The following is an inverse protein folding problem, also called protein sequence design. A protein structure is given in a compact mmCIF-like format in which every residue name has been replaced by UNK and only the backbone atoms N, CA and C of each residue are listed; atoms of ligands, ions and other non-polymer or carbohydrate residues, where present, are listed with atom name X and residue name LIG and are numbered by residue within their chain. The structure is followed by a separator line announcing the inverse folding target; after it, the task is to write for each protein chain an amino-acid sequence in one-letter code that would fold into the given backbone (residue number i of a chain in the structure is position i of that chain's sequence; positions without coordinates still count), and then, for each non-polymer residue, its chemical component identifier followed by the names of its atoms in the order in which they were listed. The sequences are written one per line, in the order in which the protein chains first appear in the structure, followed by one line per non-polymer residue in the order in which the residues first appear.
data_IF_645235816058
#
_entry.id   IF_645235816058
#
_cell.length_a   1.000
_cell.length_b   1.000
_cell.length_c   1.000
_cell.angle_alpha   90.00
_cell.angle_beta   90.00
_cell.angle_gamma   90.00
#
_symmetry.space_group_name_H-M   'P 1'
#
loop_
_entity.id
_entity.type
_entity.pdbx_description
1 polymer ?
#
# COMPACT_ATOMS: atom_id res chain seq x y z
N UNK A 1 41.85 22.79 12.14
CA UNK A 1 40.62 23.05 11.37
C UNK A 1 40.33 21.92 10.30
N UNK A 2 38.57 21.57 10.78
CA UNK A 2 37.94 20.13 10.33
C UNK A 2 37.46 21.31 9.05
N UNK A 3 37.25 20.97 7.78
CA UNK A 3 36.49 21.66 7.12
C UNK A 3 34.88 21.15 7.36
N UNK A 4 34.00 22.16 6.81
CA UNK A 4 32.55 21.82 6.91
C UNK A 4 32.39 20.19 5.92
N UNK A 5 32.16 18.67 6.29
CA UNK A 5 31.08 17.81 6.04
C UNK A 5 29.65 18.51 4.95
N UNK A 6 30.55 18.37 4.17
CA UNK A 6 29.14 18.32 3.19
C UNK A 6 27.86 17.63 3.54
N UNK A 7 26.54 18.13 3.62
CA UNK A 7 25.70 17.10 3.62
C UNK A 7 25.54 15.98 2.26
N UNK A 8 26.22 15.06 2.78
CA UNK A 8 25.97 13.49 1.66
C UNK A 8 24.22 13.42 1.63
N UNK A 9 23.93 13.68 -0.06
CA UNK A 9 22.84 13.49 0.06
C UNK A 9 22.15 12.13 -0.75
N UNK A 10 21.83 11.54 -0.46
CA UNK A 10 21.80 9.83 -1.13
C UNK A 10 20.48 9.34 -1.78
N UNK A 11 20.57 9.06 -3.11
CA UNK A 11 19.62 9.25 -4.00
C UNK A 11 19.36 7.95 -4.35
N UNK A 12 18.08 6.96 -4.70
CA UNK A 12 17.53 5.77 -4.53
C UNK A 12 17.21 5.92 -6.64
N UNK A 13 17.77 5.17 -7.29
CA UNK A 13 17.54 5.07 -8.78
C UNK A 13 16.26 3.98 -9.04
N UNK A 14 15.69 4.34 -9.88
CA UNK A 14 14.93 3.07 -10.02
C UNK A 14 14.51 2.99 -11.79
N UNK A 15 15.12 1.90 -12.19
CA UNK A 15 15.42 1.95 -13.86
C UNK A 15 14.19 0.67 -13.75
N UNK A 16 13.58 0.75 -15.56
CA UNK A 16 12.86 0.11 -16.21
C UNK A 16 13.28 -0.26 -17.05
N UNK A 17 12.58 -1.17 -18.03
CA UNK A 17 12.64 -1.87 -19.19
C UNK A 17 11.98 -1.37 -20.04
N UNK A 18 12.22 -1.06 -21.35
CA UNK A 18 11.30 0.16 -21.91
C UNK A 18 10.44 -0.53 -23.14
N UNK A 19 9.90 -1.74 -22.44
CA UNK A 19 9.01 -2.62 -22.92
C UNK A 19 7.63 -2.58 -22.62
N UNK A 20 7.74 -1.65 -21.42
CA UNK A 20 5.93 -1.65 -21.03
C UNK A 20 5.93 -0.26 -20.67
N UNK A 21 5.77 0.52 -21.66
CA UNK A 21 5.85 1.70 -21.64
C UNK A 21 4.50 2.94 -21.24
N UNK A 22 3.32 1.76 -21.24
CA UNK A 22 2.81 2.85 -20.09
C UNK A 22 2.51 3.04 -18.94
N UNK A 23 3.06 2.23 -17.71
CA UNK A 23 3.49 2.35 -16.71
C UNK A 23 4.44 3.40 -16.24
N UNK A 24 5.66 3.04 -16.77
CA UNK A 24 6.32 4.22 -17.22
C UNK A 24 6.35 5.96 -17.17
N UNK A 25 5.33 5.67 -18.27
CA UNK A 25 5.22 7.34 -18.38
C UNK A 25 4.52 7.95 -17.60
N UNK A 26 3.16 7.08 -17.43
CA UNK A 26 2.48 7.74 -16.15
C UNK A 26 2.92 8.08 -14.80
N UNK A 27 3.99 7.37 -14.47
CA UNK A 27 4.27 7.70 -13.18
C UNK A 27 5.64 8.72 -13.53
N UNK A 28 5.86 9.00 -14.87
CA UNK A 28 6.68 10.06 -14.70
C UNK A 28 6.08 11.24 -14.69
N UNK A 29 4.73 11.54 -15.79
CA UNK A 29 3.90 12.48 -15.57
C UNK A 29 2.81 12.64 -14.17
N UNK A 30 2.96 11.91 -13.35
CA UNK A 30 2.45 11.68 -11.67
C UNK A 30 3.89 12.66 -11.38
N UNK A 31 5.04 12.30 -11.14
CA UNK A 31 6.03 12.68 -10.58
C UNK A 31 6.29 14.20 -10.98
N UNK A 32 5.98 14.54 -12.53
CA UNK A 32 6.08 15.67 -12.92
C UNK A 32 4.71 16.61 -12.09
N UNK A 33 4.26 16.27 -12.21
CA UNK A 33 2.84 17.12 -11.72
C UNK A 33 3.14 17.47 -9.85
N UNK A 34 3.51 16.48 -9.10
CA UNK A 34 4.09 17.16 -7.54
C UNK A 34 5.28 17.34 -7.41
N UNK A 35 5.80 17.38 -8.37
CA UNK A 35 7.02 18.14 -8.37
C UNK A 35 6.37 19.68 -8.39
N UNK A 36 5.47 19.90 -9.90
CA UNK A 36 4.93 21.42 -10.30
C UNK A 36 4.20 21.88 -8.88
N UNK A 37 3.55 21.17 -8.37
CA UNK A 37 2.40 21.70 -7.13
C UNK A 37 2.97 23.02 -6.74
N UNK A 38 2.64 24.04 -6.22
CA UNK A 38 2.69 25.43 -5.64
C UNK A 38 1.58 25.26 -4.47
N UNK A 39 2.67 24.81 -3.19
CA UNK A 39 1.95 24.75 -2.16
C UNK A 39 2.47 23.99 -1.01
N UNK A 40 1.88 24.75 0.22
CA UNK A 40 2.58 23.85 2.16
C UNK A 40 1.14 23.42 2.24
N UNK A 41 1.18 22.05 1.67
CA UNK A 41 0.74 20.82 2.36
C UNK A 41 1.76 20.58 2.90
N UNK A 42 1.24 19.52 4.18
CA UNK A 42 2.10 18.97 5.41
C UNK A 42 2.86 17.77 4.97
N UNK A 43 1.94 16.79 4.00
CA UNK A 43 2.15 15.63 3.48
C UNK A 43 3.24 15.78 2.43
N UNK A 44 3.70 16.96 2.07
CA UNK A 44 4.68 16.78 0.72
C UNK A 44 5.96 15.93 1.32
N UNK A 45 6.52 16.52 2.61
CA UNK A 45 7.58 16.24 3.03
C UNK A 45 7.54 14.51 3.23
N UNK A 46 6.60 13.99 3.33
CA UNK A 46 6.54 12.08 3.25
C UNK A 46 5.68 11.42 1.64
N UNK A 47 6.38 12.08 0.92
CA UNK A 47 5.77 11.92 -0.63
C UNK A 47 7.62 12.17 -1.46
N UNK A 48 7.91 10.71 -1.73
CA UNK A 48 9.09 10.94 -2.16
C UNK A 48 9.13 11.79 -3.74
N UNK A 49 10.41 12.35 -3.97
CA UNK A 49 10.21 13.65 -4.89
C UNK A 49 10.94 12.91 -6.28
N UNK A 50 10.28 13.44 -7.24
CA UNK A 50 11.49 12.94 -8.76
C UNK A 50 12.63 14.17 -8.61
N UNK A 51 13.84 13.36 -8.54
CA UNK A 51 15.38 14.45 -9.19
C UNK A 51 15.36 15.19 -10.66
N UNK A 52 15.40 13.83 -11.08
CA UNK A 52 16.03 13.54 -12.31
C UNK A 52 15.52 12.31 -13.21
N UNK A 53 15.42 12.63 -14.70
CA UNK A 53 14.99 10.78 -15.39
C UNK A 53 16.13 10.86 -16.45
N UNK A 54 16.42 9.75 -17.22
CA UNK A 54 17.21 9.39 -18.18
C UNK A 54 16.86 8.70 -19.01
N UNK A 55 17.05 8.18 -20.29
CA UNK A 55 16.90 7.14 -21.04
C UNK A 55 18.53 6.60 -21.32
N UNK A 56 18.80 5.19 -21.34
CA UNK A 56 19.42 4.72 -21.90
C UNK A 56 18.85 3.56 -22.89
N UNK A 57 19.53 4.07 -23.88
CA UNK A 57 19.22 3.49 -25.36
C UNK A 57 20.39 2.40 -25.44
N UNK A 58 20.82 1.77 -24.69
CA UNK A 58 22.04 0.45 -25.11
C UNK A 58 22.68 0.42 -23.44
N UNK A 59 22.34 -0.70 -23.10
CA UNK A 59 22.89 -1.32 -21.50
C UNK A 59 24.27 -1.76 -21.67
N UNK A 60 25.47 -0.75 -21.25
CA UNK A 60 26.71 -0.96 -21.79
C UNK A 60 27.29 -0.59 -20.33
N UNK A 61 28.56 -1.57 -19.72
CA UNK A 61 28.86 -1.44 -18.08
C UNK A 61 29.61 0.16 -17.71
N UNK A 62 29.77 0.84 -18.96
CA UNK A 62 29.77 2.78 -18.71
C UNK A 62 28.41 3.22 -18.49
N UNK A 63 27.32 2.79 -18.11
CA UNK A 63 26.03 3.11 -18.33
C UNK A 63 25.63 3.18 -16.36
N UNK A 64 26.08 2.04 -15.94
CA UNK A 64 25.92 1.32 -14.98
C UNK A 64 26.35 1.76 -13.64
N UNK A 65 26.00 3.19 -13.02
CA UNK A 65 26.39 3.36 -11.28
C UNK A 65 26.24 2.23 -9.97
N UNK A 66 27.17 2.25 -9.33
CA UNK A 66 26.71 1.60 -8.34
C UNK A 66 26.97 2.51 -7.21
N UNK A 67 26.53 3.02 -6.26
CA UNK A 67 26.14 3.65 -5.07
C UNK A 67 26.34 3.04 -3.89
N UNK A 68 27.54 3.20 -3.34
CA UNK A 68 27.53 2.92 -1.99
C UNK A 68 26.83 3.30 -0.81
N UNK A 69 26.75 3.02 0.20
CA UNK A 69 25.67 3.35 1.44
C UNK A 69 26.49 4.19 1.91
N UNK A 70 26.22 5.53 3.07
CA UNK A 70 26.87 5.95 3.98
C UNK A 70 28.35 5.15 4.24
N UNK A 71 29.60 5.94 4.41
CA UNK A 71 30.57 4.75 4.93
C UNK A 71 30.71 4.40 6.27
N UNK A 72 29.80 5.07 7.66
CA UNK A 72 30.03 4.14 8.78
C UNK A 72 28.45 3.44 8.58
N UNK A 73 27.87 3.17 7.72
CA UNK A 73 26.54 2.16 7.91
C UNK A 73 27.40 0.98 7.17
N UNK A 74 28.18 1.28 5.83
CA UNK A 74 28.60 0.47 5.06
C UNK A 74 30.31 -0.73 6.18
N UNK A 75 30.80 -0.15 6.79
CA UNK A 75 31.58 -0.57 7.92
C UNK A 75 30.78 -1.25 9.17
N UNK A 76 29.84 -0.66 9.22
CA UNK A 76 28.57 -1.86 9.97
C UNK A 76 28.53 -3.26 9.74
N UNK A 77 28.39 -3.14 8.01
CA UNK A 77 27.42 -4.04 7.53
C UNK A 77 28.81 -4.92 6.97
N UNK A 78 29.56 -4.13 6.88
CA UNK A 78 30.95 -5.36 5.99
C UNK A 78 31.40 -5.83 7.51
N UNK A 79 31.69 -5.31 8.81
CA UNK A 79 32.62 -5.95 10.21
C UNK A 79 31.36 -6.70 10.53
N UNK A 80 29.71 -6.61 10.32
CA UNK A 80 29.03 -7.48 10.26
C UNK A 80 28.90 -9.34 9.78
N UNK A 81 29.32 -8.28 8.18
CA UNK A 81 29.67 -9.37 6.96
C UNK A 81 30.73 -10.27 7.10
N UNK A 82 31.83 -10.08 7.55
CA UNK A 82 33.34 -10.40 8.07
C UNK A 82 32.79 -11.16 9.09
N UNK A 83 32.23 -11.08 10.14
CA UNK A 83 31.77 -11.44 11.53
C UNK A 83 30.95 -13.04 11.65
N UNK A 84 30.37 -13.02 10.46
CA UNK A 84 29.11 -13.89 9.73
C UNK A 84 28.63 -13.58 8.45
N UNK A 85 29.39 -14.46 7.93
CA UNK A 85 28.73 -14.16 6.36
C UNK A 85 27.81 -14.66 5.97
N UNK A 86 26.85 -13.47 5.14
CA UNK A 86 25.28 -13.80 4.38
C UNK A 86 25.47 -14.88 3.68
N UNK A 87 25.04 -15.67 3.56
CA UNK A 87 24.81 -17.18 2.39
C UNK A 87 25.12 -16.65 1.20
N UNK A 88 25.86 -17.29 0.80
CA UNK A 88 26.58 -17.00 -0.75
C UNK A 88 26.94 -17.89 -1.79
N UNK A 89 26.57 -17.84 -2.83
CA UNK A 89 26.97 -19.15 -3.88
C UNK A 89 28.23 -18.32 -4.97
N UNK A 90 29.14 -19.05 -4.51
CA UNK A 90 31.03 -18.42 -5.21
C UNK A 90 30.97 -19.09 -6.37
N UNK A 91 30.91 -18.68 -7.65
CA UNK A 91 31.14 -19.04 -8.49
C UNK A 91 32.38 -18.57 -9.45
N UNK A 92 33.31 -19.00 -10.60
CA UNK A 92 34.18 -18.70 -10.98
C UNK A 92 35.00 -17.51 -10.88
N UNK A 93 33.58 -16.58 -11.82
CA UNK A 93 33.99 -15.40 -12.02
C UNK A 93 32.92 -14.12 -11.07
N UNK A 94 31.87 -14.39 -10.04
CA UNK A 94 31.15 -13.88 -9.28
C UNK A 94 31.01 -14.03 -7.86
N UNK A 95 30.86 -13.75 -6.89
CA UNK A 95 29.96 -14.03 -6.13
C UNK A 95 28.47 -14.06 -5.78
N UNK A 96 27.16 -14.34 -5.82
CA UNK A 96 25.88 -14.56 -6.01
C UNK A 96 25.52 -13.93 -3.88
N UNK A 97 25.18 -12.94 -3.93
CA UNK A 97 25.39 -12.84 -1.82
C UNK A 97 23.05 -13.03 -2.45
N UNK A 98 22.79 -13.51 -0.73
CA UNK A 98 21.14 -13.58 -0.73
C UNK A 98 21.01 -12.22 -0.33
N UNK A 99 19.88 -11.60 -1.05
CA UNK A 99 19.24 -10.21 -0.48
C UNK A 99 18.80 -10.14 0.91
N UNK A 100 19.28 -9.23 1.38
CA UNK A 100 18.96 -9.15 2.71
C UNK A 100 17.57 -8.42 2.99
N UNK A 101 16.75 -8.61 4.14
CA UNK A 101 15.46 -8.06 4.11
C UNK A 101 16.03 -6.61 5.34
N UNK A 102 16.64 -5.38 4.88
CA UNK A 102 16.76 -4.51 5.89
C UNK A 102 15.27 -3.74 6.43
N UNK A 103 15.03 -4.00 7.53
CA UNK A 103 14.06 -3.06 8.39
C UNK A 103 14.39 -1.80 8.82
N UNK A 104 14.82 -0.07 8.17
CA UNK A 104 15.32 0.70 8.76
C UNK A 104 14.13 1.24 10.09
N UNK A 105 15.31 0.83 11.24
CA UNK A 105 14.77 1.37 12.44
C UNK A 105 14.90 2.80 12.56
N UNK A 106 13.80 3.29 12.50
CA UNK A 106 13.52 4.80 12.55
C UNK A 106 12.89 5.55 11.64
N UNK A 107 12.19 6.52 11.87
CA UNK A 107 11.88 7.40 10.51
C UNK A 107 10.34 6.94 10.78
N UNK A 108 8.86 7.98 9.65
CA UNK A 108 7.86 7.64 9.56
C UNK A 108 7.67 7.71 8.03
N UNK A 109 7.21 6.60 7.71
CA UNK A 109 6.77 6.11 6.57
C UNK A 109 6.96 6.65 5.41
N UNK A 110 7.29 6.92 4.04
CA UNK A 110 7.60 7.59 3.27
C UNK A 110 7.04 6.96 1.51
N UNK A 111 5.70 7.51 1.13
CA UNK A 111 4.81 7.26 0.30
C UNK A 111 5.77 7.21 -1.25
N UNK A 112 6.32 6.02 -1.88
CA UNK A 112 6.74 6.04 -2.89
C UNK A 112 6.19 5.33 -3.92
N UNK A 113 6.90 4.71 -5.39
CA UNK A 113 6.10 3.97 -6.72
C UNK A 113 4.32 4.72 -6.88
N UNK A 114 4.98 5.79 -7.62
CA UNK A 114 3.22 6.07 -8.22
C UNK A 114 2.94 5.58 -9.85
N UNK A 115 3.53 4.90 -9.59
CA UNK A 115 3.47 3.96 -11.13
C UNK A 115 1.62 3.35 -11.29
N UNK A 116 1.44 3.43 -10.14
CA UNK A 116 -0.71 3.00 -9.94
C UNK A 116 -1.39 3.97 -10.00
N UNK A 117 -0.26 5.17 -9.55
CA UNK A 117 -1.47 6.18 -9.64
C UNK A 117 -2.36 7.14 -10.70
N UNK A 118 -3.48 7.61 -10.33
CA UNK A 118 -3.90 8.34 -11.12
C UNK A 118 -4.31 9.28 -10.95
N UNK A 119 -4.78 10.91 -12.04
CA UNK A 119 -5.43 11.65 -11.46
C UNK A 119 -6.53 11.70 -11.50
N UNK A 120 -7.47 12.53 -10.11
CA UNK A 120 -8.79 12.37 -9.81
C UNK A 120 -9.55 13.22 -10.70
N UNK A 121 -8.99 14.00 -11.33
CA UNK A 121 -9.56 14.69 -12.69
C UNK A 121 -10.69 13.92 -13.72
N UNK A 122 -10.54 12.79 -13.58
CA UNK A 122 -10.71 11.67 -15.07
C UNK A 122 -11.65 10.74 -13.86
N UNK A 123 -12.89 9.89 -14.72
CA UNK A 123 -13.68 9.32 -13.96
C UNK A 123 -12.29 7.40 -13.99
N UNK A 124 -11.66 7.06 -13.07
CA UNK A 124 -11.18 6.23 -12.99
C UNK A 124 -11.97 4.28 -12.98
N UNK A 125 -11.74 3.37 -13.56
CA UNK A 125 -12.83 2.22 -13.55
C UNK A 125 -11.82 1.08 -13.85
N UNK A 126 -10.55 1.58 -13.41
CA UNK A 126 -9.37 0.19 -14.13
C UNK A 126 -8.94 -0.24 -12.94
N UNK A 127 -8.51 -1.79 -12.89
CA UNK A 127 -8.26 -2.77 -12.07
C UNK A 127 -6.95 -2.06 -11.28
N UNK A 128 -7.36 -1.55 -10.12
CA UNK A 128 -5.78 -1.19 -9.20
C UNK A 128 -5.90 -2.30 -7.97
N UNK A 129 -5.34 -1.29 -7.01
CA UNK A 129 -5.06 -1.95 -5.56
C UNK A 129 -4.55 -3.80 -5.45
N UNK A 130 -3.70 -4.02 -4.68
CA UNK A 130 -3.52 -5.47 -4.85
C UNK A 130 -4.76 -6.25 -4.05
N UNK A 131 -5.10 -7.21 -4.23
CA UNK A 131 -5.91 -8.30 -4.54
C UNK A 131 -6.34 -8.39 -2.65
N UNK A 132 -5.77 -8.48 -1.84
CA UNK A 132 -5.90 -8.11 -0.38
C UNK A 132 -6.58 -6.96 -0.01
N UNK A 133 -6.49 -5.90 -0.25
CA UNK A 133 -6.46 -4.63 -0.29
C UNK A 133 -7.60 -4.05 -1.04
N UNK A 134 -8.09 -5.04 -1.58
CA UNK A 134 -9.09 -4.10 -2.80
C UNK A 134 -10.37 -3.91 -2.61
N UNK A 135 -10.37 -2.43 -2.78
CA UNK A 135 -11.88 -1.80 -2.16
C UNK A 135 -13.10 -2.27 -3.03
N UNK A 136 -14.44 -2.14 -2.02
CA UNK A 136 -15.43 -2.81 -2.77
C UNK A 136 -15.98 -2.57 -3.86
N UNK A 137 -15.82 -1.30 -4.14
CA UNK A 137 -16.25 -0.99 -5.67
C UNK A 137 -15.21 -1.26 -6.74
N UNK A 138 -14.08 -1.83 -6.03
CA UNK A 138 -12.79 -1.83 -7.20
C UNK A 138 -13.44 -3.69 -7.71
N UNK A 139 -13.94 -4.35 -6.31
CA UNK A 139 -14.27 -5.79 -6.75
C UNK A 139 -15.49 -5.80 -7.66
N UNK A 140 -16.05 -4.10 -7.84
CA UNK A 140 -17.38 -4.96 -8.34
C UNK A 140 -17.19 -3.72 -9.59
N UNK A 141 -16.09 -3.51 -10.11
CA UNK A 141 -15.89 -2.91 -11.44
C UNK A 141 -16.23 -1.68 -11.61
N UNK A 142 -16.90 -1.19 -10.59
CA UNK A 142 -17.12 0.20 -10.41
C UNK A 142 -16.24 1.39 -10.50
N UNK A 143 -17.15 2.87 -11.05
CA UNK A 143 -15.62 4.04 -10.64
C UNK A 143 -15.72 4.17 -9.49
N UNK A 144 -14.15 4.60 -9.54
CA UNK A 144 -13.60 4.81 -8.23
C UNK A 144 -13.24 6.49 -8.02
N UNK A 145 -12.91 6.92 -7.02
CA UNK A 145 -12.01 7.77 -6.53
C UNK A 145 -11.38 7.46 -5.27
N UNK A 146 -10.17 8.80 -5.18
CA UNK A 146 -9.06 8.77 -4.29
C UNK A 146 -9.59 8.24 -2.58
N UNK A 147 -11.06 7.92 -2.27
CA UNK A 147 -11.36 7.19 -1.92
C UNK A 147 -11.21 5.73 -1.17
N UNK A 148 -10.42 5.31 -2.60
CA UNK A 148 -10.15 3.89 -2.29
C UNK A 148 -8.43 3.70 -1.72
N UNK A 149 -8.00 4.96 -1.45
CA UNK A 149 -7.05 5.17 -0.41
C UNK A 149 -7.35 5.24 0.65
N UNK A 150 -8.39 6.07 1.46
CA UNK A 150 -8.74 5.81 2.30
C UNK A 150 -8.89 4.45 3.41
N UNK A 151 -9.55 3.96 2.46
CA UNK A 151 -9.88 2.20 2.32
C UNK A 151 -8.59 1.55 2.99
N UNK A 152 -7.63 1.49 1.54
CA UNK A 152 -6.34 1.05 1.60
C UNK A 152 -5.10 1.45 2.99
N UNK A 153 -5.30 2.78 3.66
CA UNK A 153 -4.96 3.42 4.82
C UNK A 153 -5.03 2.22 5.92
N UNK A 154 -6.89 1.93 6.15
CA UNK A 154 -7.23 1.43 7.10
C UNK A 154 -6.83 -0.51 6.85
N UNK A 155 -6.31 -0.87 5.69
CA UNK A 155 -6.13 -2.38 5.54
C UNK A 155 -4.58 -2.14 5.90
N UNK A 156 -3.79 -1.21 5.45
CA UNK A 156 -2.02 -0.72 5.96
C UNK A 156 -2.30 -0.99 7.80
N UNK A 157 -2.81 -0.04 8.20
CA UNK A 157 -2.95 0.16 9.66
C UNK A 157 -3.10 -0.79 10.71
N UNK A 158 -4.23 -1.89 9.75
CA UNK A 158 -4.12 -3.32 10.40
C UNK A 158 -3.17 -4.03 10.63
N UNK A 159 -2.67 -4.50 9.33
CA UNK A 159 -1.65 -5.07 8.75
C UNK A 159 0.14 -4.91 10.40
N UNK A 160 -0.02 -3.51 10.56
CA UNK A 160 1.09 -2.41 11.20
C UNK A 160 0.90 -3.33 13.17
N UNK A 161 -0.39 -3.81 12.85
CA UNK A 161 -0.63 -4.09 14.19
C UNK A 161 -0.97 -5.57 14.53
N UNK A 162 -1.24 -6.55 13.39
CA UNK A 162 -1.50 -8.17 13.59
C UNK A 162 -1.02 -8.32 12.54
N UNK A 163 -0.44 -9.10 12.88
CA UNK A 163 0.21 -10.99 12.21
C UNK A 163 -0.77 -11.43 11.47
N UNK A 164 -2.36 -11.63 11.39
CA UNK A 164 -2.91 -11.96 10.50
C UNK A 164 -3.78 -10.95 9.37
N UNK A 165 -4.07 -10.88 8.44
CA UNK A 165 -4.46 -10.32 7.36
C UNK A 165 -5.98 -9.85 7.84
N UNK A 166 -6.30 -8.89 7.65
CA UNK A 166 -7.76 -8.77 8.22
C UNK A 166 -8.98 -9.15 7.00
N UNK A 167 -8.51 -9.58 5.75
CA UNK A 167 -9.25 -10.08 4.80
C UNK A 167 -7.79 -10.91 4.17
N UNK A 168 -8.52 -12.30 4.01
CA UNK A 168 -7.37 -13.11 3.27
C UNK A 168 -8.00 -13.13 1.78
N UNK A 169 -9.18 -13.55 1.76
CA UNK A 169 -9.83 -13.62 0.59
C UNK A 169 -9.19 -14.93 -0.26
N UNK A 170 -8.87 -15.56 0.24
CA UNK A 170 -8.34 -17.01 -0.09
C UNK A 170 -9.53 -18.36 -0.17
N UNK A 171 -9.72 -18.69 -1.20
CA UNK A 171 -10.82 -20.24 -1.18
C UNK A 171 -10.00 -21.19 -0.54
N UNK A 172 -10.77 -22.40 -0.92
CA UNK A 172 -10.60 -23.86 -0.03
C UNK A 172 -8.54 -24.19 -0.60
N UNK A 173 -8.48 -23.97 -1.97
CA UNK A 173 -7.42 -24.19 -2.57
C UNK A 173 -6.16 -22.72 -2.27
N UNK A 174 -6.39 -22.01 -1.59
CA UNK A 174 -5.87 -21.12 -1.23
C UNK A 174 -4.84 -20.19 -2.23
N UNK A 175 -6.28 -19.91 -3.28
CA UNK A 175 -6.30 -19.47 -4.36
C UNK A 175 -7.19 -17.89 -4.25
N UNK A 176 -6.51 -16.84 -4.39
CA UNK A 176 -7.52 -15.46 -4.06
C UNK A 176 -8.66 -15.42 -5.53
N UNK A 177 -9.70 -15.07 -4.74
CA UNK A 177 -11.51 -15.12 -5.08
C UNK A 177 -12.01 -14.21 -4.53
N UNK A 178 -12.39 -13.07 -5.56
CA UNK A 178 -13.25 -11.97 -5.35
C UNK A 178 -14.68 -11.97 -4.37
N UNK A 179 -15.10 -13.18 -4.58
CA UNK A 179 -16.33 -14.10 -4.16
C UNK A 179 -15.98 -14.43 -2.48
N UNK A 180 -15.04 -14.87 -2.46
CA UNK A 180 -14.32 -14.73 -0.67
C UNK A 180 -14.16 -13.84 -0.21
N UNK A 181 -13.25 -12.65 -0.80
CA UNK A 181 -13.15 -11.42 -0.16
C UNK A 181 -14.17 -10.63 0.19
N UNK A 182 -15.44 -10.43 -0.73
CA UNK A 182 -16.47 -10.12 -0.46
C UNK A 182 -17.46 -10.81 1.04
N UNK A 183 -17.64 -12.04 0.75
CA UNK A 183 -18.33 -12.36 1.89
C UNK A 183 -17.45 -12.16 3.01
N UNK A 184 -16.28 -12.02 3.11
CA UNK A 184 -14.93 -11.67 4.64
C UNK A 184 -15.72 -10.09 4.76
N UNK A 185 -16.03 -9.03 3.56
CA UNK A 185 -16.52 -8.16 4.16
C UNK A 185 -17.91 -7.73 4.37
N UNK A 186 -18.89 -8.71 4.26
CA UNK A 186 -20.00 -8.77 5.23
C UNK A 186 -19.89 -9.44 6.00
N UNK A 187 -18.94 -10.05 6.31
CA UNK A 187 -18.99 -10.75 7.82
C UNK A 187 -18.34 -9.65 8.70
N UNK A 188 -17.36 -8.88 8.46
CA UNK A 188 -16.93 -7.21 8.81
C UNK A 188 -17.87 -6.32 9.57
N UNK A 189 -18.14 -6.30 8.17
CA UNK A 189 -18.66 -5.10 8.23
C UNK A 189 -20.55 -4.87 8.02
N UNK A 190 -20.97 -6.19 7.86
CA UNK A 190 -22.36 -6.20 7.77
C UNK A 190 -22.92 -6.21 6.61
N UNK A 191 -24.05 -6.44 6.04
CA UNK A 191 -24.63 -5.96 4.45
C UNK A 191 -24.65 -4.98 4.16
N UNK A 192 -24.28 -4.88 2.76
CA UNK A 192 -24.13 -3.30 2.10
C UNK A 192 -25.21 -3.17 1.68
N UNK A 193 -25.46 -1.54 2.48
CA UNK A 193 -26.92 -1.00 2.10
C UNK A 193 -26.95 -1.11 0.89
N UNK A 194 -27.96 -0.52 0.73
CA UNK A 194 -29.41 -1.02 -0.86
C UNK A 194 -28.18 0.23 -2.18
N UNK A 195 -28.37 1.32 -2.14
CA UNK A 195 -27.58 2.30 -2.77
C UNK A 195 -26.48 1.60 -3.21
N UNK A 196 -25.67 1.21 -2.48
CA UNK A 196 -24.09 0.67 -2.83
C UNK A 196 -23.97 -0.46 -3.67
N UNK A 197 -25.53 -1.21 -2.68
CA UNK A 197 -25.92 -2.63 -4.53
C UNK A 197 -26.45 -2.29 -5.73
N UNK A 198 -27.13 -1.15 -6.04
CA UNK A 198 -28.10 -0.63 -6.94
C UNK A 198 -26.76 -0.43 -8.14
N UNK A 199 -26.06 0.67 -7.56
CA UNK A 199 -24.97 1.63 -8.29
C UNK A 199 -24.13 1.14 -9.17
N UNK A 200 -24.45 -0.66 -8.97
CA UNK A 200 -22.72 -1.14 -9.74
C UNK A 200 -22.99 -2.09 -10.52
N UNK A 201 -22.37 -2.34 -11.08
CA UNK A 201 -22.57 -3.30 -12.64
C UNK A 201 -22.21 -4.52 -12.64
N UNK A 202 -21.35 -5.13 -11.39
CA UNK A 202 -21.27 -6.55 -11.08
C UNK A 202 -22.09 -7.03 -9.78
N UNK A 203 -23.37 -6.52 -9.25
CA UNK A 203 -24.12 -6.34 -8.37
C UNK A 203 -24.70 -7.45 -7.95
N UNK A 204 -25.63 -8.15 -9.40
CA UNK A 204 -25.92 -9.06 -9.90
C UNK A 204 -25.03 -10.54 -9.75
N UNK A 205 -23.88 -10.32 -9.68
CA UNK A 205 -23.00 -12.27 -9.28
C UNK A 205 -23.00 -12.30 -7.76
N UNK A 206 -23.52 -11.24 -7.04
CA UNK A 206 -22.96 -11.60 -5.50
C UNK A 206 -24.27 -11.42 -5.08
N UNK A 207 -25.12 -10.57 -5.19
CA UNK A 207 -26.76 -10.36 -4.50
C UNK A 207 -27.72 -11.07 -5.38
N UNK A 208 -29.02 -11.28 -5.01
CA UNK A 208 -30.47 -11.17 -5.74
C UNK A 208 -31.29 -9.63 -5.42
N UNK A 209 -32.41 -9.75 -6.29
CA UNK A 209 -33.11 -8.56 -6.78
C UNK A 209 -33.48 -8.05 -4.91
N UNK A 210 -33.14 -8.83 -3.75
CA UNK A 210 -33.68 -8.85 -2.87
C UNK A 210 -32.82 -8.33 -2.09
N UNK A 211 -31.56 -8.28 -2.76
CA UNK A 211 -30.24 -8.26 -1.75
C UNK A 211 -29.53 -9.09 -1.03
N UNK A 212 -29.66 -10.44 -1.10
CA UNK A 212 -29.59 -11.45 -0.24
C UNK A 212 -28.70 -12.34 -1.35
N UNK A 213 -27.47 -12.44 -0.02
CA UNK A 213 -25.98 -13.19 -0.58
C UNK A 213 -26.39 -14.42 -1.48
N UNK A 214 -26.13 -14.73 -2.97
CA UNK A 214 -26.36 -15.75 -3.18
C UNK A 214 -25.11 -17.37 -3.81
N UNK A 215 -23.76 -16.31 -2.99
CA UNK A 215 -22.96 -17.77 -3.50
C UNK A 215 -22.96 -18.34 -1.50
N UNK A 216 -23.65 -18.66 -1.64
CA UNK A 216 -23.47 -19.39 0.32
C UNK A 216 -22.63 -21.35 -0.55
N UNK A 217 -22.75 -21.73 -1.06
CA UNK A 217 -21.79 -22.22 -1.17
C UNK A 217 -20.68 -22.37 -1.82
N UNK A 218 -20.67 -21.64 -2.85
CA UNK A 218 -19.21 -21.11 -3.22
C UNK A 218 -18.50 -19.96 -2.37
N UNK A 219 -18.83 -19.24 -1.38
CA UNK A 219 -17.90 -18.48 -0.73
C UNK A 219 -19.17 -18.13 0.40
N UNK A 220 -19.16 -19.07 1.60
CA UNK A 220 -19.88 -18.54 2.63
C UNK A 220 -19.33 -17.79 3.59
N UNK A 221 -20.28 -17.11 3.86
CA UNK A 221 -19.61 -15.76 4.94
C UNK A 221 -20.03 -16.08 5.96
N UNK A 222 -18.32 -16.18 6.40
CA UNK A 222 -17.65 -16.43 7.50
C UNK A 222 -18.20 -16.11 8.95
N UNK A 223 -18.22 -16.73 9.70
CA UNK A 223 -18.58 -15.97 11.11
C UNK A 223 -17.42 -15.86 12.05
N UNK A 224 -17.12 -14.20 11.64
CA UNK A 224 -15.94 -13.88 12.35
C UNK A 224 -16.40 -12.35 12.02
N UNK A 225 -16.19 -11.79 13.36
CA UNK A 225 -16.32 -9.76 14.11
C UNK A 225 -15.32 -9.44 13.73
N UNK A 226 -15.00 -8.07 13.52
CA UNK A 226 -13.90 -7.21 13.88
C UNK A 226 -12.99 -7.26 15.17
N UNK A 227 -14.62 -7.63 16.11
CA UNK A 227 -13.43 -7.85 17.71
C UNK A 227 -13.01 -9.35 17.60
N UNK A 228 -13.51 -10.09 16.87
CA UNK A 228 -13.12 -11.55 17.31
C UNK A 228 -11.69 -12.05 16.81
N UNK A 229 -11.71 -10.94 14.84
CA UNK A 229 -10.21 -11.13 14.36
C UNK A 229 -9.27 -10.24 15.37
N UNK A 230 -9.94 -8.85 16.29
CA UNK A 230 -8.42 -8.29 16.42
C UNK A 230 -8.28 -8.96 18.10
N UNK A 231 -8.83 -10.03 18.51
CA UNK A 231 -8.44 -10.66 20.06
C UNK A 231 -6.91 -10.04 20.41
N UNK A 232 -5.80 -10.46 19.02
CA UNK A 232 -4.68 -10.57 19.38
C UNK A 232 -3.72 -9.14 19.10
N UNK A 233 -4.68 -8.40 18.90
CA UNK A 233 -4.18 -6.79 18.61
C UNK A 233 -4.04 -6.06 19.86
N UNK A 234 -2.49 -5.83 19.99
CA UNK A 234 -2.03 -4.92 21.51
C UNK A 234 -2.34 -3.77 21.67
N UNK A 235 -2.52 -2.99 22.17
CA UNK A 235 -2.65 -1.04 22.21
C UNK A 235 -3.14 -1.03 23.39
N UNK A 236 -2.85 0.37 23.97
CA UNK A 236 -3.64 0.71 25.18
C UNK A 236 -5.41 1.31 24.54
N UNK A 237 -5.64 1.77 23.32
CA UNK A 237 -7.20 1.90 23.00
C UNK A 237 -7.22 1.07 21.72
N UNK A 238 -7.38 -0.19 22.46
CA UNK A 238 -8.31 -1.33 20.63
C UNK A 238 -9.25 -0.79 20.17
N UNK A 239 -10.07 -0.09 21.09
CA UNK A 239 -11.63 -0.31 20.79
C UNK A 239 -12.02 1.43 20.04
N UNK A 240 -10.63 2.32 20.31
CA UNK A 240 -10.84 3.61 19.55
C UNK A 240 -10.00 3.21 18.21
N UNK A 241 -8.94 2.33 17.84
CA UNK A 241 -8.58 1.66 16.72
C UNK A 241 -9.78 1.06 15.89
N UNK A 242 -10.51 0.58 16.53
CA UNK A 242 -11.90 -0.42 15.87
C UNK A 242 -12.83 0.53 15.80
N UNK A 243 -12.91 2.02 16.06
CA UNK A 243 -13.99 2.70 15.60
C UNK A 243 -13.54 3.21 14.38
N UNK A 244 -11.89 3.95 14.72
CA UNK A 244 -11.64 4.35 13.56
C UNK A 244 -10.90 3.93 12.10
N UNK A 245 -11.19 2.36 12.45
CA UNK A 245 -11.08 1.22 10.64
C UNK A 245 -12.57 1.58 10.43
N UNK A 246 -13.56 1.46 11.20
CA UNK A 246 -14.97 1.27 10.92
C UNK A 246 -15.16 2.36 9.90
N UNK A 247 -14.89 4.12 10.64
CA UNK A 247 -14.58 5.27 9.96
C UNK A 247 -14.39 4.89 7.97
N UNK A 248 -13.36 4.16 8.02
CA UNK A 248 -12.26 4.21 6.83
C UNK A 248 -12.65 3.48 5.43
N UNK A 249 -13.37 1.98 6.65
CA UNK A 249 -14.01 1.13 6.14
C UNK A 249 -15.58 0.72 5.97
N UNK A 250 -16.18 2.26 5.08
CA UNK A 250 -17.20 1.75 4.71
C UNK A 250 -17.88 1.78 3.49
N UNK A 251 -19.24 0.81 2.99
CA UNK A 251 -19.11 0.73 1.61
C UNK A 251 -19.44 1.25 0.78
N UNK A 252 -20.17 2.34 1.02
CA UNK A 252 -20.18 3.77 0.14
C UNK A 252 -18.83 4.51 0.19
N UNK A 253 -18.15 4.73 -0.98
CA UNK A 253 -17.06 5.85 -0.55
C UNK A 253 -17.45 7.42 -0.11
N UNK A 254 -18.44 8.16 -0.65
CA UNK A 254 -18.83 8.65 -0.15
C UNK A 254 -18.85 9.05 1.55
N UNK A 255 -19.56 7.77 2.33
CA UNK A 255 -19.28 7.77 3.75
C UNK A 255 -17.69 7.83 4.53
N UNK A 256 -16.98 7.28 3.56
CA UNK A 256 -15.18 7.40 4.33
C UNK A 256 -15.09 9.02 4.30
N UNK A 257 -14.14 8.87 5.14
CA UNK A 257 -13.83 10.67 5.52
C UNK A 257 -12.66 11.24 4.78
N UNK A 258 -12.01 12.32 4.85
CA UNK A 258 -11.33 12.42 4.37
C UNK A 258 -10.08 12.34 4.96
N UNK A 259 -8.62 11.94 4.45
CA UNK A 259 -7.85 12.31 5.17
C UNK A 259 -7.37 13.20 6.21
N UNK A 260 -7.64 14.21 6.11
CA UNK A 260 -7.57 15.16 7.34
C UNK A 260 -8.55 14.96 8.07
N UNK A 261 -9.47 14.65 7.89
CA UNK A 261 -10.44 14.06 9.21
C UNK A 261 -10.27 13.13 9.71
N UNK A 262 -9.55 12.07 9.11
CA UNK A 262 -9.30 10.52 9.59
C UNK A 262 -7.91 11.21 10.42
N UNK A 263 -6.89 11.84 10.12
CA UNK A 263 -6.21 12.08 10.66
C UNK A 263 -6.26 13.20 11.92
N UNK A 264 -7.57 13.86 12.33
CA UNK A 264 -8.23 14.80 13.21
C UNK A 264 -9.13 13.77 14.63
N UNK A 265 -9.33 12.78 14.26
CA UNK A 265 -10.38 11.75 14.87
C UNK A 265 -9.38 11.65 16.08
N UNK A 266 -10.29 11.45 17.03
CA UNK A 266 -10.05 11.33 18.68
C UNK A 266 -8.49 10.81 18.74
N UNK A 267 -9.07 9.07 18.52
CA UNK A 267 -7.90 8.10 18.63
C UNK A 267 -6.36 8.51 17.81
N UNK A 268 -6.45 9.25 16.56
CA UNK A 268 -5.28 9.49 15.85
C UNK A 268 -4.69 10.61 16.83
N UNK A 269 -5.40 11.64 17.24
CA UNK A 269 -4.80 12.70 18.11
C UNK A 269 -4.18 11.88 19.16
N UNK A 270 -4.83 11.51 19.84
CA UNK A 270 -4.16 10.87 21.27
C UNK A 270 -3.22 9.98 20.99
N UNK A 271 -3.02 9.00 20.29
CA UNK A 271 -1.90 8.42 19.86
C UNK A 271 -0.44 9.70 18.75
N UNK A 272 -1.02 10.37 18.51
CA UNK A 272 -0.31 11.55 18.16
C UNK A 272 0.30 12.30 19.35
N UNK A 273 -0.08 12.99 20.58
CA UNK A 273 -0.06 13.33 21.66
C UNK A 273 -0.19 14.74 21.20
N UNK A 274 -1.37 14.85 20.12
CA UNK A 274 -1.93 16.22 19.94
C UNK A 274 -2.55 16.64 20.28
#
# INVERSE_FOLDING_TARGET
MKLPTSASTHVVLKVYVTGENRHLERELEIYNHINAVQGHHPGRNFIRKLLDHFYIHDLQLKNLLLPGPQTSYLSRFEEAEVADPSPRKVLKDRTIYQALAFFPMGGLPILTDFGEARFGDKENNDDIMPNPYRAPEVILRSSWDYKVDIWSIAMVAWEIVSPRALIQGKNADGIFDDRVHMAQLIALLGPPPPEFRQQRRLSSAFWDESGNWILQEAAPIPDITLESVAEKVQGKDTAGFLRWLRMALQWNPEDRPTALELLYDEWMMEGLGL
#
